data_IF_404301518894
#
_entry.id   IF_404301518894
#
_cell.length_a   1.000
_cell.length_b   1.000
_cell.length_c   1.000
_cell.angle_alpha   90.00
_cell.angle_beta   90.00
_cell.angle_gamma   90.00
#
_symmetry.space_group_name_H-M   'P 1'
#
loop_
_entity.id
_entity.type
_entity.pdbx_description
1 polymer ?
#
# COMPACT_ATOMS: atom_id res chain seq x y z
N UNK A 1 0.22 -14.00 -9.89
CA UNK A 1 0.75 -13.05 -8.98
C UNK A 1 1.08 -12.99 -7.80
N UNK A 2 1.91 -12.31 -6.78
CA UNK A 2 2.29 -12.63 -5.71
C UNK A 2 1.18 -11.77 -4.90
N UNK A 3 1.07 -11.81 -3.78
CA UNK A 3 0.18 -11.89 -2.73
C UNK A 3 0.64 -10.35 -1.98
N UNK A 4 0.80 -8.94 -2.50
CA UNK A 4 1.36 -7.77 -1.58
C UNK A 4 0.79 -7.82 -0.20
N UNK A 5 0.09 -8.64 0.48
CA UNK A 5 0.18 -9.12 2.34
C UNK A 5 1.00 -9.86 2.08
N UNK A 6 1.41 -10.80 1.86
CA UNK A 6 2.73 -11.75 1.77
C UNK A 6 4.01 -10.72 2.00
N UNK A 7 3.98 -9.78 0.98
CA UNK A 7 5.17 -9.35 0.76
C UNK A 7 5.51 -8.01 1.81
N UNK A 8 4.11 -7.36 2.32
CA UNK A 8 4.14 -6.88 3.88
C UNK A 8 4.77 -7.43 4.77
N UNK A 9 3.93 -8.33 5.38
CA UNK A 9 3.74 -9.14 6.89
C UNK A 9 5.03 -10.13 6.77
N UNK A 10 5.65 -10.52 5.56
CA UNK A 10 6.90 -11.16 5.64
C UNK A 10 8.01 -10.78 4.83
N UNK A 11 8.49 -9.46 4.73
CA UNK A 11 9.43 -8.74 3.66
C UNK A 11 10.60 -9.72 3.78
N UNK A 12 10.93 -10.07 5.06
CA UNK A 12 12.57 -11.08 5.20
C UNK A 12 12.92 -12.04 4.18
N UNK A 13 11.33 -12.58 4.19
CA UNK A 13 11.19 -14.04 3.76
C UNK A 13 11.18 -14.09 2.00
N UNK A 14 10.89 -13.00 1.65
CA UNK A 14 10.81 -12.63 0.19
C UNK A 14 12.21 -12.24 -0.31
N UNK A 15 12.72 -11.34 0.25
CA UNK A 15 13.81 -10.99 0.13
C UNK A 15 14.99 -12.13 0.27
N UNK A 16 15.31 -12.95 1.36
CA UNK A 16 16.02 -14.31 1.18
C UNK A 16 15.22 -15.32 -0.30
N UNK A 17 14.03 -15.38 -0.22
CA UNK A 17 13.82 -16.04 -1.80
C UNK A 17 13.90 -15.60 -2.90
N UNK A 18 14.32 -14.23 -3.05
CA UNK A 18 14.70 -13.54 -4.03
C UNK A 18 16.65 -13.15 -4.17
N UNK A 19 17.22 -13.64 -3.57
CA UNK A 19 18.48 -13.58 -3.35
C UNK A 19 18.58 -15.26 -3.62
N UNK A 20 18.06 -16.01 -3.21
CA UNK A 20 17.98 -17.35 -3.94
C UNK A 20 17.62 -17.79 -5.07
N UNK A 21 16.81 -16.92 -5.81
CA UNK A 21 16.75 -16.87 -7.18
C UNK A 21 17.49 -16.02 -7.67
N UNK A 22 18.18 -15.24 -7.15
CA UNK A 22 19.14 -14.25 -7.83
C UNK A 22 18.87 -13.30 -8.52
N UNK A 23 17.26 -12.59 -7.96
CA UNK A 23 16.73 -12.05 -8.46
C UNK A 23 16.90 -10.50 -7.74
N UNK A 24 16.81 -9.31 -8.58
CA UNK A 24 17.07 -8.11 -7.81
C UNK A 24 15.97 -7.08 -8.19
N UNK A 25 14.89 -7.80 -7.93
CA UNK A 25 13.52 -7.27 -7.58
C UNK A 25 13.24 -6.10 -6.53
N UNK A 26 12.93 -4.96 -6.80
CA UNK A 26 13.56 -3.64 -6.04
C UNK A 26 12.08 -4.14 -4.87
N UNK A 27 12.10 -4.55 -3.84
CA UNK A 27 11.23 -4.91 -3.13
C UNK A 27 11.18 -4.07 -1.84
N UNK A 28 11.92 -3.08 -1.58
CA UNK A 28 12.17 -1.79 -0.60
C UNK A 28 11.13 -1.13 -1.47
N UNK A 29 11.47 -0.24 -2.69
CA UNK A 29 10.63 0.27 -3.45
C UNK A 29 9.19 0.01 -3.79
N UNK A 30 9.01 -1.33 -3.55
CA UNK A 30 7.36 -1.81 -3.94
C UNK A 30 6.63 -2.00 -2.47
N UNK A 31 7.71 -2.13 -1.56
CA UNK A 31 6.65 -1.97 -0.24
C UNK A 31 6.82 -0.17 0.23
N UNK A 32 7.43 1.05 -0.43
CA UNK A 32 7.46 2.23 -0.04
C UNK A 32 6.36 2.75 -0.64
N UNK A 33 6.34 2.27 -2.20
CA UNK A 33 4.80 2.42 -3.22
C UNK A 33 3.71 1.89 -2.40
N UNK A 34 3.55 0.90 -1.76
CA UNK A 34 2.20 0.29 -1.16
C UNK A 34 1.92 1.22 0.20
N UNK A 35 3.05 1.57 0.66
CA UNK A 35 2.73 2.47 1.86
C UNK A 35 1.83 3.56 1.30
N UNK A 36 2.69 4.16 0.44
CA UNK A 36 1.68 5.46 -0.21
C UNK A 36 0.57 5.56 -0.65
N UNK A 37 0.67 4.49 -1.17
CA UNK A 37 -0.78 4.42 -1.88
C UNK A 37 -1.94 3.73 -0.63
N UNK A 38 -1.98 3.51 0.37
CA UNK A 38 -2.81 3.41 1.52
C UNK A 38 -2.76 4.55 1.94
N UNK A 39 -1.76 4.88 2.16
CA UNK A 39 -2.04 6.67 2.68
C UNK A 39 -2.87 7.56 1.86
N UNK A 40 -2.32 7.55 0.54
CA UNK A 40 -3.70 8.53 -0.24
C UNK A 40 -4.99 7.88 -0.33
N UNK A 41 -4.97 6.79 -0.48
CA UNK A 41 -6.55 5.67 -0.07
C UNK A 41 -7.29 6.61 1.30
N UNK A 42 -6.75 6.31 2.29
CA UNK A 42 -7.46 6.78 3.79
C UNK A 42 -7.46 7.82 3.52
N UNK A 43 -6.35 9.18 2.90
CA UNK A 43 -6.99 10.36 2.92
C UNK A 43 -8.07 10.92 1.57
N UNK A 44 -8.54 10.10 0.79
CA UNK A 44 -9.12 10.23 -0.48
C UNK A 44 -10.60 9.77 0.22
N UNK A 45 -10.35 9.15 0.62
CA UNK A 45 -11.84 8.38 1.71
C UNK A 45 -12.32 9.11 2.61
N UNK A 46 -11.18 9.98 3.88
CA UNK A 46 -11.50 10.88 4.45
C UNK A 46 -12.38 12.25 3.79
N UNK A 47 -11.68 12.88 3.00
CA UNK A 47 -11.96 14.09 1.94
C UNK A 47 -13.07 13.81 1.43
N UNK A 48 -13.63 12.82 0.90
CA UNK A 48 -15.15 11.86 0.31
C UNK A 48 -16.30 12.22 1.78
N UNK A 49 -15.56 11.35 2.62
CA UNK A 49 -16.36 11.71 3.83
C UNK A 49 -16.52 13.17 4.22
N UNK A 50 -15.38 13.79 4.28
CA UNK A 50 -16.06 14.98 5.26
C UNK A 50 -16.86 16.14 3.76
N UNK A 51 -16.35 15.88 2.57
CA UNK A 51 -17.38 16.51 1.59
C UNK A 51 -19.20 15.88 1.22
N UNK A 52 -18.77 14.74 1.94
CA UNK A 52 -20.48 14.44 2.12
C UNK A 52 -21.07 14.79 3.46
N UNK A 53 -20.64 15.00 3.89
CA UNK A 53 -20.99 15.52 5.53
C UNK A 53 -21.54 17.11 5.45
N UNK A 54 -20.30 18.00 4.70
CA UNK A 54 -21.03 19.56 4.27
C UNK A 54 -21.87 19.18 3.19
N UNK A 55 -22.12 18.63 2.51
CA UNK A 55 -23.20 18.49 1.50
C UNK A 55 -24.33 18.67 1.95
N UNK A 56 -24.47 17.13 2.83
CA UNK A 56 -25.91 16.78 3.91
C UNK A 56 -25.99 18.34 4.68
N UNK A 57 -24.89 19.34 5.28
CA UNK A 57 -25.45 20.51 6.36
C UNK A 57 -25.86 21.56 5.07
N UNK A 58 -25.88 21.47 3.89
CA UNK A 58 -25.88 22.42 2.77
C UNK A 58 -27.16 22.10 2.36
N UNK A 59 -27.88 21.02 2.36
CA UNK A 59 -29.27 20.64 2.43
C UNK A 59 -30.03 20.52 2.92
#
# INVERSE_FOLDING_TARGET
MLDIKLVRENPDIIRQALEKRGDKAPLDQIIALDKQHRQLLHEMESLRAKRNEVSKQIS
#
